data_IF_428097434204
#
_entry.id   IF_428097434204
#
_cell.length_a   1.000
_cell.length_b   1.000
_cell.length_c   1.000
_cell.angle_alpha   90.00
_cell.angle_beta   90.00
_cell.angle_gamma   90.00
#
_symmetry.space_group_name_H-M   'P 1'
#
loop_
_entity.id
_entity.type
_entity.pdbx_description
1 polymer ?
#
# COMPACT_ATOMS: atom_id res chain seq x y z
N UNK A 1 25.58 4.85 -34.63
CA UNK A 1 24.63 5.52 -33.12
C UNK A 1 23.96 4.17 -32.69
N UNK A 2 24.74 3.71 -31.54
CA UNK A 2 23.96 2.25 -30.51
C UNK A 2 23.10 3.08 -30.42
N UNK A 3 21.09 2.63 -30.60
CA UNK A 3 20.36 2.40 -30.13
C UNK A 3 20.42 2.22 -28.49
N UNK A 4 20.20 3.73 -27.95
CA UNK A 4 20.02 3.61 -26.37
C UNK A 4 18.76 3.20 -26.16
N UNK A 5 18.10 1.84 -25.86
CA UNK A 5 16.72 1.48 -25.49
C UNK A 5 16.85 2.41 -24.29
N UNK A 6 15.29 2.71 -24.32
CA UNK A 6 14.71 3.23 -23.37
C UNK A 6 14.67 2.44 -21.69
N UNK A 7 14.80 3.07 -21.01
CA UNK A 7 14.58 2.15 -19.74
C UNK A 7 12.94 1.29 -19.85
N UNK A 8 13.06 0.25 -19.22
CA UNK A 8 11.99 -0.61 -19.10
C UNK A 8 11.48 -0.71 -17.61
N UNK A 9 10.46 -0.25 -17.58
CA UNK A 9 9.99 -0.07 -15.70
C UNK A 9 8.82 -1.21 -15.83
N UNK A 10 9.33 -1.99 -14.64
CA UNK A 10 8.36 -2.86 -14.66
C UNK A 10 6.67 -3.03 -14.24
N UNK A 11 5.69 -3.16 -14.73
CA UNK A 11 4.23 -3.01 -14.43
C UNK A 11 4.12 -3.12 -13.35
N UNK A 12 2.70 -2.03 -13.37
CA UNK A 12 2.99 -1.39 -11.47
C UNK A 12 2.15 -2.56 -10.78
N UNK A 13 2.69 -2.97 -9.56
CA UNK A 13 1.92 -4.12 -8.62
C UNK A 13 1.14 -2.72 -7.72
N UNK A 14 -0.32 -2.99 -7.39
CA UNK A 14 -1.35 -2.47 -6.60
C UNK A 14 -1.12 -3.30 -5.28
N UNK A 15 -0.77 -4.29 -5.41
CA UNK A 15 -0.82 -4.96 -3.84
C UNK A 15 0.36 -4.57 -2.92
N UNK A 16 1.44 -4.32 -3.40
CA UNK A 16 2.75 -4.29 -3.20
C UNK A 16 3.35 -2.79 -3.40
N UNK A 17 2.86 -1.23 -3.35
CA UNK A 17 3.18 -0.24 -4.67
C UNK A 17 4.24 0.61 -3.62
N UNK A 18 5.31 -0.27 -2.72
CA UNK A 18 6.45 0.11 -1.87
C UNK A 18 7.39 -1.07 -2.57
N UNK A 19 6.83 -2.00 -2.86
CA UNK A 19 7.83 -3.02 -3.32
C UNK A 19 8.15 -2.54 -5.05
N UNK A 20 6.91 -2.31 -5.45
CA UNK A 20 7.19 -1.58 -6.97
C UNK A 20 8.30 -1.01 -7.02
N UNK A 21 8.05 0.80 -6.36
CA UNK A 21 9.00 0.90 -6.21
C UNK A 21 10.61 0.75 -5.75
N UNK A 22 10.85 0.66 -5.18
CA UNK A 22 12.34 -0.27 -4.99
C UNK A 22 12.58 -1.09 -6.10
N UNK A 23 11.69 -2.01 -6.59
CA UNK A 23 12.17 -1.95 -8.15
C UNK A 23 12.51 -1.05 -9.22
N UNK A 24 11.51 -0.28 -8.81
CA UNK A 24 12.11 1.12 -9.95
C UNK A 24 13.63 1.76 -9.95
N UNK A 25 13.70 1.97 -8.26
CA UNK A 25 14.61 2.18 -8.15
C UNK A 25 16.02 1.67 -8.08
N UNK A 26 16.24 0.03 -8.09
CA UNK A 26 17.02 -0.59 -8.68
C UNK A 26 16.90 -0.43 -10.43
N UNK A 27 15.63 -0.37 -11.03
CA UNK A 27 16.18 0.15 -12.59
C UNK A 27 17.05 1.46 -12.68
N UNK A 28 16.90 1.95 -12.17
CA UNK A 28 16.99 3.17 -11.93
C UNK A 28 18.63 3.61 -12.00
N UNK A 29 19.53 3.40 -10.71
CA UNK A 29 20.38 2.48 -10.71
C UNK A 29 21.26 2.02 -12.03
N UNK A 30 20.64 0.69 -11.85
CA UNK A 30 21.07 0.24 -13.37
C UNK A 30 21.26 0.78 -14.96
N UNK A 31 20.40 1.94 -15.23
CA UNK A 31 20.18 2.63 -16.18
C UNK A 31 21.72 2.66 -16.74
N UNK A 32 21.74 2.40 -18.35
CA UNK A 32 22.60 2.32 -19.23
C UNK A 32 22.40 3.27 -20.50
N UNK A 33 23.35 4.63 -20.76
CA UNK A 33 25.02 4.37 -20.14
C UNK A 33 24.98 5.28 -18.80
N UNK A 34 24.25 5.63 -18.48
CA UNK A 34 24.34 6.11 -16.78
C UNK A 34 23.03 5.93 -15.98
N UNK A 35 23.46 6.14 -14.88
CA UNK A 35 22.10 5.82 -13.91
C UNK A 35 21.03 7.14 -14.13
N UNK A 36 19.59 7.11 -13.95
CA UNK A 36 18.60 7.80 -13.81
C UNK A 36 18.67 8.44 -11.75
N UNK A 37 19.42 10.05 -12.43
CA UNK A 37 19.57 10.56 -10.93
C UNK A 37 18.12 11.56 -10.87
N UNK A 38 17.90 12.12 -12.02
CA UNK A 38 17.21 13.31 -12.14
C UNK A 38 15.71 13.14 -11.46
N UNK A 39 15.09 13.60 -10.52
CA UNK A 39 13.41 13.57 -9.71
C UNK A 39 12.66 13.63 -11.19
N UNK A 40 12.50 14.44 -11.46
CA UNK A 40 11.77 14.78 -12.62
C UNK A 40 11.59 13.31 -13.58
N UNK A 41 12.73 13.58 -14.31
CA UNK A 41 12.97 12.04 -15.10
C UNK A 41 12.20 10.51 -14.01
N UNK A 42 12.57 10.70 -13.48
CA UNK A 42 11.77 9.14 -12.65
C UNK A 42 10.85 9.44 -12.40
N UNK A 43 10.27 10.51 -11.82
CA UNK A 43 8.83 10.98 -12.24
C UNK A 43 7.98 10.28 -13.18
N UNK A 44 8.36 11.03 -14.61
CA UNK A 44 8.03 10.36 -15.86
C UNK A 44 8.12 8.95 -15.81
N UNK A 45 9.50 8.41 -15.79
CA UNK A 45 9.40 6.95 -15.76
C UNK A 45 8.02 5.99 -14.90
N UNK A 46 7.78 6.43 -13.56
CA UNK A 46 6.87 5.89 -12.85
C UNK A 46 5.58 5.96 -13.14
N UNK A 47 4.97 7.24 -13.87
CA UNK A 47 3.55 7.51 -13.90
C UNK A 47 3.23 7.08 -15.86
N UNK A 48 4.09 6.56 -16.51
CA UNK A 48 4.06 6.19 -17.65
C UNK A 48 3.10 4.83 -17.44
N UNK A 49 3.63 3.76 -16.33
CA UNK A 49 2.85 2.41 -16.11
C UNK A 49 1.84 2.52 -15.28
N UNK A 50 1.38 3.48 -14.88
CA UNK A 50 0.45 3.73 -13.80
C UNK A 50 -1.13 3.27 -14.21
N UNK A 51 -2.10 2.31 -13.93
CA UNK A 51 -3.20 2.36 -14.33
C UNK A 51 -4.23 3.54 -14.37
N UNK A 52 -4.80 3.73 -14.92
CA UNK A 52 -6.20 5.04 -14.80
C UNK A 52 -6.84 5.23 -13.59
N UNK A 53 -7.03 4.05 -13.11
CA UNK A 53 -8.02 4.03 -11.64
C UNK A 53 -6.56 4.55 -10.31
N UNK A 54 -5.48 4.29 -11.01
CA UNK A 54 -4.45 4.33 -9.95
C UNK A 54 -4.07 6.03 -10.26
N UNK A 55 -3.64 6.18 -11.05
CA UNK A 55 -3.26 7.50 -11.61
C UNK A 55 -4.20 8.85 -11.15
N UNK A 56 -5.36 8.83 -11.29
CA UNK A 56 -6.75 8.99 -10.77
C UNK A 56 -6.52 9.36 -9.28
N UNK A 57 -6.55 8.43 -8.19
CA UNK A 57 -5.91 8.91 -6.98
C UNK A 57 -4.93 9.54 -6.46
N UNK A 58 -4.14 9.96 -7.36
CA UNK A 58 -2.61 11.09 -7.58
C UNK A 58 -2.51 12.28 -8.24
N UNK A 59 -4.27 12.40 -8.93
CA UNK A 59 -4.02 13.23 -10.57
C UNK A 59 -3.93 14.33 -9.48
N UNK A 60 -4.21 14.84 -8.44
CA UNK A 60 -3.74 16.68 -8.20
C UNK A 60 -2.40 16.61 -8.09
N UNK A 61 -1.26 15.89 -7.21
CA UNK A 61 0.07 15.60 -7.91
C UNK A 61 0.44 15.68 -9.56
N UNK A 62 -0.25 14.59 -9.98
CA UNK A 62 0.39 14.53 -11.53
C UNK A 62 -0.06 16.02 -12.81
N UNK A 63 -0.99 16.63 -11.87
CA UNK A 63 -1.30 17.57 -12.90
C UNK A 63 -0.48 18.87 -12.29
N UNK A 64 -0.16 18.67 -11.03
CA UNK A 64 0.55 20.00 -10.06
C UNK A 64 1.58 19.00 -9.99
N UNK A 65 2.71 18.07 -10.28
CA UNK A 65 4.13 17.91 -9.99
C UNK A 65 4.85 18.96 -9.07
N UNK A 66 5.53 18.40 -7.88
CA UNK A 66 6.62 19.17 -6.92
C UNK A 66 7.46 19.78 -7.47
N UNK A 67 7.69 21.20 -7.42
CA UNK A 67 8.91 21.33 -8.09
C UNK A 67 10.22 20.80 -7.65
N UNK A 68 10.45 20.99 -7.00
CA UNK A 68 12.38 20.08 -6.17
C UNK A 68 12.05 18.37 -5.99
N UNK A 69 11.26 17.79 -6.42
CA UNK A 69 11.51 16.17 -5.80
C UNK A 69 9.86 15.62 -6.34
N UNK A 70 9.52 15.73 -7.54
CA UNK A 70 8.27 15.13 -7.72
C UNK A 70 8.37 13.79 -7.69
N UNK A 71 9.45 13.09 -7.93
CA UNK A 71 9.45 11.61 -7.63
C UNK A 71 9.04 11.47 -6.49
N UNK A 72 10.29 11.65 -5.13
CA UNK A 72 9.52 11.45 -3.80
C UNK A 72 8.25 12.06 -3.85
N UNK A 73 7.58 13.18 -3.78
CA UNK A 73 6.74 13.54 -3.48
C UNK A 73 5.47 12.57 -4.32
N UNK A 74 5.16 11.71 -5.18
CA UNK A 74 4.63 11.21 -5.57
C UNK A 74 4.61 9.72 -5.19
N UNK A 75 6.09 9.07 -4.96
CA UNK A 75 5.90 7.72 -4.69
C UNK A 75 5.22 7.90 -2.71
N UNK A 76 5.52 8.86 -2.43
CA UNK A 76 4.84 8.96 -0.80
C UNK A 76 2.94 9.18 -0.80
N UNK A 77 2.91 9.68 -1.91
CA UNK A 77 1.41 9.68 -1.61
C UNK A 77 1.14 8.90 -2.38
N UNK A 78 1.09 8.01 -3.55
CA UNK A 78 0.75 7.55 -4.09
C UNK A 78 1.02 5.86 -3.13
N UNK A 79 1.96 5.77 -2.39
CA UNK A 79 1.68 4.54 -1.23
C UNK A 79 0.49 4.80 -0.08
N UNK A 80 0.29 6.13 0.42
CA UNK A 80 -0.26 6.41 1.36
C UNK A 80 -1.78 6.27 1.11
N UNK A 81 -1.64 6.45 -0.04
CA UNK A 81 -3.45 6.27 -1.02
C UNK A 81 -3.53 5.14 -1.58
N UNK A 82 -2.81 4.56 -1.83
CA UNK A 82 -3.59 3.43 -2.23
C UNK A 82 -3.59 2.67 -0.87
N UNK A 83 -3.19 3.11 0.40
CA UNK A 83 -3.24 2.00 2.10
C UNK A 83 -4.61 2.48 2.35
N UNK A 84 -5.17 3.99 2.11
CA UNK A 84 -6.56 4.45 2.83
C UNK A 84 -7.65 3.74 2.40
N UNK A 85 -7.81 3.14 1.21
CA UNK A 85 -9.07 2.48 0.72
C UNK A 85 -8.70 0.91 1.54
N UNK A 86 -7.84 0.43 1.76
CA UNK A 86 -7.76 -1.20 2.59
C UNK A 86 -8.06 -0.68 4.21
N UNK A 87 -7.60 0.50 5.07
CA UNK A 87 -7.95 0.59 6.14
C UNK A 87 -8.95 0.95 6.46
N UNK A 88 -9.99 1.70 5.35
CA UNK A 88 -11.38 1.69 5.43
C UNK A 88 -12.22 0.26 5.60
N UNK A 89 -12.30 -0.83 4.70
CA UNK A 89 -12.45 -2.42 5.09
C UNK A 89 -12.32 -2.73 5.96
N UNK A 90 -10.84 -2.05 7.09
CA UNK A 90 -10.52 -3.00 8.00
C UNK A 90 -11.03 -2.34 9.24
N UNK A 91 -11.50 -0.87 8.81
CA UNK A 91 -11.54 -0.15 9.95
C UNK A 91 -13.46 -0.31 10.28
N UNK A 92 -14.56 -0.48 9.38
CA UNK A 92 -15.41 -0.15 9.67
C UNK A 92 -16.01 -1.16 9.68
N UNK A 93 -15.80 -2.63 9.68
CA UNK A 93 -16.27 -3.67 10.88
C UNK A 93 -15.72 -3.44 12.03
N UNK A 94 -14.93 -3.35 12.54
CA UNK A 94 -14.17 -2.94 14.02
C UNK A 94 -15.17 -1.61 14.49
N UNK A 95 -15.58 -0.35 13.95
CA UNK A 95 -16.04 0.82 14.15
C UNK A 95 -17.87 0.27 14.37
N UNK A 96 -18.02 -0.34 13.49
CA UNK A 96 -19.90 -0.69 13.79
C UNK A 96 -19.47 -2.23 14.97
N UNK A 97 -18.86 -2.81 14.94
CA UNK A 97 -18.78 -4.45 16.51
C UNK A 97 -18.75 -2.91 17.56
N UNK A 98 -17.81 -1.59 17.77
CA UNK A 98 -17.99 -0.99 18.86
C UNK A 98 -19.27 -0.15 18.98
N UNK A 99 -19.91 -0.07 18.40
CA UNK A 99 -21.22 0.95 18.29
C UNK A 99 -22.24 0.17 18.72
N UNK A 100 -22.34 -1.54 18.38
CA UNK A 100 -23.20 -2.05 19.08
C UNK A 100 -23.02 -2.29 20.66
N UNK A 101 -21.19 -2.75 20.48
CA UNK A 101 -21.29 -3.20 22.05
C UNK A 101 -21.11 -1.94 23.46
N UNK A 102 -20.67 -1.21 22.73
CA UNK A 102 -20.08 -0.02 23.82
C UNK A 102 -21.48 0.64 24.47
N UNK A 103 -22.90 0.82 23.72
CA UNK A 103 -23.80 0.86 24.55
C UNK A 103 -24.25 0.03 25.31
N UNK A 104 -23.80 -1.28 26.34
CA UNK A 104 -24.54 -2.13 27.03
C UNK A 104 -23.33 -1.70 28.24
N UNK A 105 -23.83 -0.66 28.86
CA UNK A 105 -23.56 -0.70 30.62
C UNK A 105 -23.79 -1.86 31.18
N UNK A 106 -22.91 -2.62 32.13
CA UNK A 106 -23.10 -3.63 32.72
C UNK A 106 -24.26 -4.34 33.14
N UNK A 107 -23.67 -6.17 32.48
CA UNK A 107 -23.74 -7.26 33.02
C UNK A 107 -23.07 -8.10 33.73
N UNK A 108 -22.38 -7.93 34.94
CA UNK A 108 -21.29 -9.55 34.94
C UNK A 108 -22.34 -10.64 35.23
N UNK A 109 -21.95 -11.56 34.11
CA UNK A 109 -21.87 -13.14 34.22
C UNK A 109 -20.77 -13.75 33.48
N UNK A 110 -20.32 -14.75 34.03
CA UNK A 110 -19.57 -16.13 33.27
C UNK A 110 -19.51 -16.35 31.77
N UNK A 111 -18.19 -15.94 31.50
CA UNK A 111 -17.74 -16.06 29.84
C UNK A 111 -17.89 -17.67 29.12
N UNK A 112 -18.89 -17.94 28.63
CA UNK A 112 -18.69 -19.04 27.36
C UNK A 112 -19.36 -18.53 26.55
N UNK A 113 -17.62 -18.15 25.51
CA UNK A 113 -17.88 -17.77 24.25
C UNK A 113 -18.50 -18.27 23.20
N UNK A 114 -19.54 -17.84 22.75
CA UNK A 114 -20.34 -18.25 21.48
C UNK A 114 -19.69 -18.44 20.65
N UNK A 115 -20.10 -19.94 19.47
CA UNK A 115 -19.48 -20.18 18.25
C UNK A 115 -19.36 -19.30 17.30
N UNK A 116 -19.87 -18.35 17.53
CA UNK A 116 -19.72 -16.74 16.67
C UNK A 116 -18.96 -15.88 16.72
N UNK A 117 -18.18 -15.79 18.07
CA UNK A 117 -17.19 -15.28 18.75
C UNK A 117 -15.88 -15.63 18.52
N UNK A 118 -15.99 -17.05 18.32
CA UNK A 118 -14.79 -17.58 17.63
C UNK A 118 -14.13 -17.30 16.48
N UNK A 119 -15.36 -17.98 15.74
CA UNK A 119 -15.54 -17.42 14.50
C UNK A 119 -15.04 -16.15 13.71
N UNK A 120 -15.59 -15.02 14.43
CA UNK A 120 -15.40 -13.68 14.68
C UNK A 120 -13.85 -13.18 15.08
N UNK A 121 -13.42 -14.53 15.93
CA UNK A 121 -11.62 -14.18 16.34
C UNK A 121 -10.94 -14.47 15.02
N UNK A 122 -11.16 -16.28 14.40
CA UNK A 122 -10.62 -16.43 13.27
C UNK A 122 -10.87 -15.71 12.32
N UNK A 123 -11.62 -14.72 11.82
CA UNK A 123 -12.10 -13.68 10.91
C UNK A 123 -11.07 -12.65 10.98
N UNK A 124 -11.27 -12.30 11.98
CA UNK A 124 -10.38 -10.80 12.78
C UNK A 124 -8.92 -10.93 12.86
N UNK A 125 -8.21 -11.81 12.86
CA UNK A 125 -6.70 -12.22 13.03
C UNK A 125 -6.69 -12.42 11.66
N UNK A 126 -7.47 -12.92 10.50
CA UNK A 126 -7.20 -12.94 9.60
C UNK A 126 -6.47 -11.61 8.64
N UNK A 127 -7.89 -10.67 9.10
CA UNK A 127 -7.51 -9.35 8.69
C UNK A 127 -6.54 -8.59 8.92
N UNK A 128 -6.58 -8.68 10.36
CA UNK A 128 -5.26 -8.19 10.97
C UNK A 128 -3.82 -8.63 9.89
N UNK A 129 -3.73 -9.98 10.17
CA UNK A 129 -2.75 -10.47 9.10
C UNK A 129 -2.39 -10.15 7.81
N UNK A 130 -3.08 -9.98 7.03
CA UNK A 130 -3.14 -9.38 6.02
C UNK A 130 -3.30 -8.14 5.69
N UNK A 131 -3.17 -7.29 6.49
CA UNK A 131 -3.50 -5.85 6.84
C UNK A 131 -1.67 -5.60 7.55
N UNK A 132 -0.94 -6.83 8.31
CA UNK A 132 0.29 -6.68 8.70
C UNK A 132 1.20 -7.05 7.57
N UNK A 133 1.08 -8.28 6.73
CA UNK A 133 1.49 -8.69 5.74
C UNK A 133 1.65 -7.51 4.85
N UNK A 134 0.82 -6.69 4.66
CA UNK A 134 0.47 -5.37 3.87
C UNK A 134 2.06 -4.03 3.80
N UNK A 135 2.19 -4.64 5.32
CA UNK A 135 3.30 -3.24 6.32
C UNK A 135 4.33 -3.97 6.05
N UNK A 136 4.89 -4.86 6.10
CA UNK A 136 6.33 -5.76 6.56
C UNK A 136 6.06 -7.32 5.03
N UNK A 137 6.92 -6.90 4.38
CA UNK A 137 7.09 -8.31 3.28
C UNK A 137 7.92 -8.76 3.97
N UNK A 138 8.21 -9.98 4.75
CA UNK A 138 9.36 -10.49 5.48
C UNK A 138 9.16 -12.14 5.13
N UNK A 139 9.98 -12.18 4.24
CA UNK A 139 10.21 -14.10 4.54
C UNK A 139 10.34 -14.60 5.91
N UNK A 140 9.87 -15.67 6.18
CA UNK A 140 10.24 -16.63 7.12
C UNK A 140 9.16 -16.37 8.80
N UNK A 141 8.36 -14.86 8.72
CA UNK A 141 7.61 -14.52 10.36
C UNK A 141 6.57 -15.64 10.11
N UNK A 142 6.58 -16.64 11.43
CA UNK A 142 5.67 -17.64 12.15
C UNK A 142 5.24 -16.85 13.14
N UNK A 143 3.85 -16.42 12.79
CA UNK A 143 2.49 -15.44 13.39
C UNK A 143 2.17 -16.75 14.16
N UNK A 144 3.41 -16.89 15.59
CA UNK A 144 2.90 -17.68 16.52
C UNK A 144 1.56 -16.73 17.25
N UNK A 145 0.40 -17.35 17.52
CA UNK A 145 -0.53 -16.84 18.75
C UNK A 145 -0.68 -17.81 19.16
#
# INVERSE_FOLDING_TARGET
>A
MSKVGAVKISVYNRSYPALWFIMCESTFKLAVPKPITESMTKFNYVVSPLPPEVASLVRDILMNPDATDPYTHLKTELINRCFIPKAEHIVAPIVQFLEVHTNKKKSRSSVRKSSEQLKWNENAEQVIAEATLLRYPIPGTQLSL
#
